data_IF_937228636193
#
_entry.id   IF_937228636193
#
_cell.length_a   1.000
_cell.length_b   1.000
_cell.length_c   1.000
_cell.angle_alpha   90.00
_cell.angle_beta   90.00
_cell.angle_gamma   90.00
#
_symmetry.space_group_name_H-M   'P 1'
#
loop_
_entity.id
_entity.type
_entity.pdbx_description
1 polymer ?
#
# COMPACT_ATOMS: atom_id res chain seq x y z
N UNK A 1 37.86 -26.36 -14.70
CA UNK A 1 36.92 -25.22 -14.02
C UNK A 1 35.17 -25.77 -15.42
N UNK A 2 34.20 -26.36 -14.20
CA UNK A 2 33.04 -26.65 -14.96
C UNK A 2 32.32 -25.34 -15.52
N UNK A 3 32.10 -24.87 -16.33
CA UNK A 3 31.58 -23.87 -17.01
C UNK A 3 30.05 -24.23 -16.93
N UNK A 4 29.22 -24.02 -15.35
CA UNK A 4 27.81 -24.29 -15.23
C UNK A 4 26.66 -23.07 -16.05
N UNK A 5 26.39 -23.74 -17.31
CA UNK A 5 25.28 -22.47 -17.72
C UNK A 5 24.29 -22.72 -16.67
N UNK A 6 24.20 -21.29 -16.34
CA UNK A 6 22.75 -20.59 -15.25
C UNK A 6 21.61 -21.24 -15.97
N UNK A 7 20.72 -22.16 -15.57
CA UNK A 7 19.17 -22.39 -15.92
C UNK A 7 18.74 -21.20 -16.15
N UNK A 8 17.42 -21.25 -16.86
CA UNK A 8 16.41 -20.02 -17.47
C UNK A 8 16.20 -19.23 -15.93
N UNK A 9 15.91 -20.23 -14.66
CA UNK A 9 14.98 -19.52 -13.81
C UNK A 9 16.32 -19.00 -13.17
N UNK A 10 17.76 -19.24 -13.10
CA UNK A 10 18.83 -18.40 -12.51
C UNK A 10 18.83 -17.31 -13.25
N UNK A 11 18.63 -17.28 -14.21
CA UNK A 11 19.08 -15.96 -15.38
C UNK A 11 17.70 -15.28 -14.67
N UNK A 12 16.59 -15.65 -15.16
CA UNK A 12 15.24 -14.68 -14.98
C UNK A 12 15.55 -14.05 -13.78
N UNK A 13 15.77 -14.98 -12.61
CA UNK A 13 16.85 -14.28 -10.47
C UNK A 13 17.38 -13.68 -11.58
N UNK A 14 18.65 -13.22 -11.64
CA UNK A 14 19.71 -12.68 -11.85
C UNK A 14 19.29 -11.85 -12.94
N UNK A 15 18.25 -11.66 -13.49
CA UNK A 15 17.89 -9.86 -14.60
C UNK A 15 16.98 -9.09 -13.53
N UNK A 16 15.73 -10.06 -12.81
CA UNK A 16 15.03 -9.05 -12.01
C UNK A 16 14.81 -9.04 -10.61
N UNK A 17 16.46 -8.97 -10.22
CA UNK A 17 16.62 -8.20 -8.96
C UNK A 17 18.12 -7.04 -9.81
N UNK A 18 18.27 -7.01 -10.89
CA UNK A 18 18.99 -6.07 -10.73
C UNK A 18 18.81 -4.06 -10.35
N UNK A 19 19.30 -3.56 -10.15
CA UNK A 19 18.95 -2.11 -9.76
C UNK A 19 18.28 -1.38 -11.48
N UNK A 20 18.71 -1.90 -12.40
CA UNK A 20 17.80 -0.56 -13.25
C UNK A 20 17.10 -1.87 -13.51
N UNK A 21 16.67 -2.64 -13.43
CA UNK A 21 15.10 -3.24 -13.73
C UNK A 21 14.30 -2.82 -13.07
N UNK A 22 14.85 -2.72 -11.65
CA UNK A 22 13.89 -2.34 -10.39
C UNK A 22 13.47 -1.16 -10.78
N UNK A 23 14.59 0.01 -11.16
CA UNK A 23 13.96 1.47 -10.97
C UNK A 23 13.69 1.67 -12.10
N UNK A 24 13.57 1.16 -13.53
CA UNK A 24 12.77 1.02 -14.45
C UNK A 24 11.32 0.89 -14.56
N UNK A 25 10.99 -0.66 -14.02
CA UNK A 25 9.67 -1.35 -13.77
C UNK A 25 8.91 0.22 -12.65
N UNK A 26 9.74 0.68 -11.49
CA UNK A 26 8.79 1.92 -10.56
C UNK A 26 8.52 2.69 -11.47
N UNK A 27 9.80 3.95 -12.04
CA UNK A 27 9.33 3.88 -12.88
C UNK A 27 8.39 4.06 -13.91
N UNK A 28 8.64 3.17 -14.77
CA UNK A 28 7.24 2.76 -15.56
C UNK A 28 5.97 2.87 -14.81
N UNK A 29 5.93 1.79 -14.04
CA UNK A 29 4.34 1.88 -13.42
C UNK A 29 4.07 3.31 -12.55
N UNK A 30 4.97 4.25 -12.13
CA UNK A 30 4.50 5.48 -11.29
C UNK A 30 3.90 6.39 -12.47
N UNK A 31 5.38 6.59 -13.75
CA UNK A 31 4.43 7.27 -14.79
C UNK A 31 3.31 6.77 -15.60
N UNK A 32 2.44 5.54 -15.44
CA UNK A 32 1.12 5.25 -15.92
C UNK A 32 0.64 5.91 -14.38
N UNK A 33 0.40 5.44 -13.19
CA UNK A 33 -0.23 6.18 -11.89
C UNK A 33 -0.36 7.98 -12.40
N UNK A 34 0.87 8.12 -12.24
CA UNK A 34 0.04 10.18 -12.98
C UNK A 34 0.03 10.46 -14.09
N UNK A 35 -0.28 9.57 -14.84
CA UNK A 35 -1.40 9.67 -16.25
C UNK A 35 -2.52 9.49 -16.05
N UNK A 36 -2.95 8.59 -14.76
CA UNK A 36 -4.48 7.88 -14.82
C UNK A 36 -4.72 6.79 -15.30
N UNK A 37 -3.21 6.11 -15.45
CA UNK A 37 -3.29 4.31 -16.25
C UNK A 37 -2.99 3.27 -15.25
N UNK A 38 -3.41 2.23 -15.35
CA UNK A 38 -3.00 1.24 -14.12
C UNK A 38 -2.22 0.68 -14.71
N UNK A 39 -1.19 1.11 -13.76
CA UNK A 39 0.90 0.77 -13.16
C UNK A 39 0.26 -0.42 -12.72
N UNK A 40 -0.49 -1.18 -11.98
CA UNK A 40 -0.49 -2.07 -11.23
C UNK A 40 0.08 -3.84 -11.50
N UNK A 41 -0.50 -3.72 -12.70
CA UNK A 41 -0.09 -5.04 -13.12
C UNK A 41 1.49 -5.46 -13.59
N UNK A 42 1.65 -4.26 -14.10
CA UNK A 42 3.51 -4.61 -14.13
C UNK A 42 4.06 -5.14 -13.15
N UNK A 43 3.81 -4.42 -11.47
CA UNK A 43 4.09 -5.07 -10.26
C UNK A 43 3.57 -6.21 -10.18
N UNK A 44 2.33 -6.83 -10.65
CA UNK A 44 1.83 -8.40 -9.76
C UNK A 44 2.41 -9.22 -11.10
N UNK A 45 3.16 -8.67 -12.44
CA UNK A 45 3.47 -9.58 -12.82
C UNK A 45 4.75 -9.97 -12.53
N UNK A 46 5.63 -8.46 -12.33
CA UNK A 46 7.23 -8.52 -12.05
C UNK A 46 7.22 -9.65 -10.30
N UNK A 47 6.41 -9.13 -9.51
CA UNK A 47 6.41 -9.90 -8.32
C UNK A 47 6.23 -11.25 -8.03
N UNK A 48 5.16 -12.09 -9.09
CA UNK A 48 5.10 -13.33 -9.44
C UNK A 48 6.17 -13.99 -10.17
N UNK A 49 6.71 -13.36 -11.04
CA UNK A 49 7.83 -13.82 -11.62
C UNK A 49 8.85 -13.53 -10.44
N UNK A 50 9.61 -13.04 -9.69
CA UNK A 50 10.13 -12.93 -8.73
C UNK A 50 10.45 -13.75 -7.92
N UNK A 51 9.06 -14.25 -7.36
CA UNK A 51 8.49 -15.25 -6.39
C UNK A 51 8.77 -16.46 -6.68
N UNK A 52 8.36 -16.54 -8.23
CA UNK A 52 8.44 -18.02 -8.74
C UNK A 52 10.53 -18.16 -8.42
N UNK A 53 10.95 -16.99 -9.46
CA UNK A 53 12.29 -17.16 -9.57
C UNK A 53 12.94 -17.58 -8.15
N UNK A 54 12.90 -16.62 -7.50
CA UNK A 54 13.40 -16.90 -5.83
C UNK A 54 13.00 -18.07 -4.88
N UNK A 55 12.46 -19.17 -5.97
CA UNK A 55 11.78 -20.25 -5.37
C UNK A 55 11.25 -19.93 -4.12
N UNK A 56 9.99 -18.81 -4.02
CA UNK A 56 8.86 -19.06 -2.90
C UNK A 56 9.76 -18.01 -1.83
N UNK A 57 10.59 -17.57 -1.84
CA UNK A 57 11.66 -16.86 -0.55
C UNK A 57 10.65 -15.67 -0.26
N UNK A 58 9.57 -15.86 0.24
CA UNK A 58 8.94 -14.25 0.87
C UNK A 58 9.57 -13.40 2.08
N UNK A 59 10.86 -13.97 2.68
CA UNK A 59 11.51 -13.17 3.14
C UNK A 59 12.45 -12.27 2.02
N UNK A 60 12.36 -12.13 1.10
CA UNK A 60 12.55 -10.90 0.04
C UNK A 60 11.68 -9.70 -0.01
N UNK A 61 10.33 -10.44 0.48
CA UNK A 61 9.39 -9.37 0.46
C UNK A 61 9.41 -8.27 1.75
N UNK A 62 9.84 -8.96 2.78
CA UNK A 62 10.16 -8.80 4.28
C UNK A 62 9.15 -9.41 4.99
N UNK A 63 7.82 -10.61 4.41
CA UNK A 63 7.97 -11.59 5.12
C UNK A 63 8.28 -12.92 6.03
N UNK A 64 8.93 -12.71 7.28
CA UNK A 64 9.18 -13.47 8.24
C UNK A 64 8.32 -13.98 8.90
N UNK A 65 8.67 -14.88 9.99
CA UNK A 65 7.85 -15.79 10.62
C UNK A 65 7.40 -14.68 11.89
N UNK A 66 6.21 -14.40 11.75
CA UNK A 66 5.63 -12.88 12.87
C UNK A 66 5.48 -13.70 14.32
N UNK A 67 5.63 -13.12 15.42
CA UNK A 67 4.93 -13.59 16.88
C UNK A 67 3.31 -12.95 16.54
N UNK A 68 2.82 -13.47 15.93
CA UNK A 68 1.28 -13.68 16.15
C UNK A 68 0.66 -12.33 16.82
N UNK A 69 0.85 -13.14 18.11
CA UNK A 69 -0.19 -12.09 19.14
C UNK A 69 0.63 -10.44 19.16
N UNK A 70 1.61 -10.53 19.12
CA UNK A 70 2.19 -8.73 19.11
C UNK A 70 1.73 -8.35 17.66
N UNK A 71 1.87 -8.92 16.81
CA UNK A 71 1.55 -8.85 15.25
C UNK A 71 0.23 -8.06 15.18
N UNK A 72 -0.68 -9.14 15.23
CA UNK A 72 -2.16 -8.80 15.63
C UNK A 72 -2.41 -7.26 16.48
N UNK A 73 -1.92 -7.26 17.63
CA UNK A 73 -2.04 -6.44 18.47
C UNK A 73 -1.36 -4.94 18.22
N UNK A 74 -0.28 -5.13 17.28
CA UNK A 74 0.34 -3.87 16.58
C UNK A 74 -0.47 -3.23 15.56
N UNK A 75 -1.27 -4.37 14.80
CA UNK A 75 -1.87 -4.06 13.63
C UNK A 75 -3.09 -3.38 13.69
N UNK A 76 -3.58 -3.66 15.00
CA UNK A 76 -4.71 -3.54 15.09
C UNK A 76 -4.35 -1.84 15.71
N UNK A 77 -3.68 -1.53 16.92
CA UNK A 77 -3.28 -0.58 16.98
C UNK A 77 -2.83 0.89 16.27
N UNK A 78 -2.22 0.02 15.54
CA UNK A 78 -1.90 0.95 13.99
C UNK A 78 -2.88 1.28 13.34
N UNK A 79 -3.68 0.53 13.12
CA UNK A 79 -4.97 0.82 12.31
C UNK A 79 -5.91 2.22 13.04
N UNK A 80 -6.13 1.36 14.23
CA UNK A 80 -7.41 2.14 14.62
C UNK A 80 -6.07 4.37 15.07
N UNK A 81 -5.11 4.12 15.15
CA UNK A 81 -4.54 4.97 14.95
C UNK A 81 -4.54 5.88 13.91
N UNK A 82 -4.00 5.30 12.58
CA UNK A 82 -4.28 5.93 11.28
C UNK A 82 -5.57 6.02 11.09
N UNK A 83 -6.64 5.21 11.71
CA UNK A 83 -8.48 6.01 11.48
C UNK A 83 -8.25 7.41 12.11
N UNK A 84 -7.97 7.47 13.37
CA UNK A 84 -8.10 8.58 13.58
C UNK A 84 -7.58 9.79 13.71
N UNK A 85 -6.32 9.76 12.86
CA UNK A 85 -5.27 10.19 13.03
C UNK A 85 -5.96 11.26 11.07
N UNK A 86 -6.33 10.05 10.48
CA UNK A 86 -6.52 10.51 8.85
C UNK A 86 -8.26 11.09 9.10
N UNK A 87 -9.56 9.94 9.37
CA UNK A 87 -10.33 10.22 9.28
C UNK A 87 -10.95 11.29 10.20
N UNK A 88 -10.29 11.82 11.64
CA UNK A 88 -10.45 13.09 12.19
C UNK A 88 -10.19 14.01 11.88
N UNK A 89 -8.51 14.48 11.37
CA UNK A 89 -7.69 15.47 11.47
C UNK A 89 -7.54 15.68 9.81
N UNK A 90 -6.75 14.69 8.96
CA UNK A 90 -6.21 14.95 7.73
C UNK A 90 -7.09 15.19 6.94
N UNK A 91 -8.09 14.37 6.46
CA UNK A 91 -8.90 14.47 5.49
C UNK A 91 -9.82 15.32 5.86
N UNK A 92 -10.38 15.86 6.78
CA UNK A 92 -11.72 16.86 7.30
C UNK A 92 -10.70 18.55 6.79
N UNK A 93 -9.43 17.77 7.12
CA UNK A 93 -8.67 19.58 6.62
C UNK A 93 -8.11 20.07 5.31
N UNK A 94 -8.06 18.48 4.52
CA UNK A 94 -7.64 18.59 3.15
C UNK A 94 -9.11 18.86 2.47
N UNK A 95 -10.24 18.85 2.61
CA UNK A 95 -11.33 18.31 2.29
C UNK A 95 -11.64 20.38 2.17
N UNK A 96 -11.20 21.21 3.62
CA UNK A 96 -11.74 22.21 3.36
C UNK A 96 -10.37 23.31 2.31
N UNK A 97 -9.63 22.88 1.29
CA UNK A 97 -8.82 23.44 0.57
C UNK A 97 -9.18 23.00 -0.98
N UNK A 98 -9.68 21.39 -0.57
CA UNK A 98 -9.68 20.70 -1.83
C UNK A 98 -11.35 19.88 -1.89
N UNK A 99 -11.98 19.15 -2.85
CA UNK A 99 -13.29 18.48 -3.34
C UNK A 99 -13.26 17.46 -2.67
N UNK A 100 -14.34 17.06 -2.45
CA UNK A 100 -14.23 15.61 -1.22
C UNK A 100 -13.76 14.64 -2.23
N UNK A 101 -13.55 13.85 -1.46
CA UNK A 101 -12.70 12.14 -2.51
C UNK A 101 -14.37 11.50 -3.13
N UNK A 102 -13.98 11.58 -4.32
CA UNK A 102 -14.85 10.24 -5.03
C UNK A 102 -14.93 9.20 -4.56
N UNK A 103 -15.92 8.78 -4.17
CA UNK A 103 -16.56 7.57 -3.70
C UNK A 103 -17.24 6.56 -4.60
N UNK A 104 -17.30 7.22 -6.14
CA UNK A 104 -18.34 6.46 -6.86
C UNK A 104 -17.93 5.41 -7.48
N UNK A 105 -16.71 5.03 -7.64
CA UNK A 105 -16.36 3.70 -7.82
C UNK A 105 -16.83 2.12 -6.65
N UNK A 106 -16.71 3.09 -5.83
CA UNK A 106 -17.39 1.88 -4.42
C UNK A 106 -18.94 2.35 -3.63
N UNK A 107 -19.84 2.93 -4.65
CA UNK A 107 -20.93 3.17 -4.28
C UNK A 107 -22.02 2.30 -4.23
N UNK A 108 -21.92 1.42 -4.83
CA UNK A 108 -22.48 0.17 -4.50
C UNK A 108 -22.72 -0.13 -3.32
N UNK A 109 -22.19 -0.16 -2.32
CA UNK A 109 -21.86 -0.48 -0.84
C UNK A 109 -22.83 -0.55 0.09
N UNK A 110 -23.34 0.66 -0.03
CA UNK A 110 -24.57 1.21 1.03
C UNK A 110 -25.59 0.33 0.88
N UNK A 111 -25.77 -0.24 2.02
CA UNK A 111 -27.11 -1.33 2.31
C UNK A 111 -26.91 -2.45 1.66
N UNK A 112 -26.00 -2.81 0.84
CA UNK A 112 -26.01 -4.16 0.05
C UNK A 112 -24.88 -5.23 0.65
N UNK A 113 -25.48 -5.87 1.40
CA UNK A 113 -24.58 -7.19 1.79
C UNK A 113 -23.86 -7.65 0.86
N UNK A 114 -23.99 -8.62 -0.33
CA UNK A 114 -23.50 -9.38 -1.51
C UNK A 114 -22.14 -8.08 -1.66
N UNK A 115 -22.12 -7.08 -2.13
CA UNK A 115 -20.65 -5.59 -2.04
C UNK A 115 -20.03 -5.69 -1.00
N UNK A 116 -20.74 -5.08 -0.18
CA UNK A 116 -20.02 -5.38 0.87
C UNK A 116 -18.90 -5.87 1.28
N UNK A 117 -19.39 -7.77 1.50
CA UNK A 117 -18.45 -9.09 1.37
C UNK A 117 -18.00 -9.38 0.08
N UNK A 118 -17.58 -9.20 -0.71
CA UNK A 118 -17.74 -8.77 -1.68
C UNK A 118 -15.93 -7.71 -1.97
N UNK A 119 -16.54 -6.41 -1.19
CA UNK A 119 -15.58 -5.44 -1.33
C UNK A 119 -14.45 -5.42 0.07
N UNK A 120 -14.79 -5.81 1.08
CA UNK A 120 -13.77 -6.29 1.94
C UNK A 120 -13.46 -7.25 1.81
N UNK A 121 -13.74 -8.57 1.08
CA UNK A 121 -12.69 -9.64 0.80
C UNK A 121 -11.63 -8.73 -0.26
N UNK A 122 -11.81 -8.02 -1.31
CA UNK A 122 -11.12 -7.33 -1.95
C UNK A 122 -10.44 -6.24 -1.10
N UNK A 123 -10.71 -5.69 -0.17
CA UNK A 123 -10.11 -4.62 0.32
C UNK A 123 -9.04 -5.32 1.59
N UNK A 124 -8.91 -6.51 1.83
CA UNK A 124 -8.16 -7.33 2.10
C UNK A 124 -7.01 -8.05 1.60
N UNK A 125 -7.14 -9.02 -0.03
CA UNK A 125 -6.53 -9.23 -0.76
C UNK A 125 -5.68 -8.46 -1.92
N UNK A 126 -6.50 -7.41 -1.83
CA UNK A 126 -5.84 -5.93 -2.86
C UNK A 126 -5.23 -5.32 -1.99
N UNK A 127 -5.88 -4.45 -1.34
CA UNK A 127 -5.16 -3.14 -0.13
C UNK A 127 -4.35 -4.24 0.69
N UNK A 128 -5.09 -4.53 1.04
CA UNK A 128 -4.15 -5.11 2.34
C UNK A 128 -2.63 -5.85 2.07
N UNK A 129 -2.81 -7.22 1.02
CA UNK A 129 -2.01 -7.93 0.78
C UNK A 129 -1.24 -7.42 -0.47
N UNK A 130 -2.18 -7.29 -1.56
CA UNK A 130 -1.58 -7.12 -2.59
C UNK A 130 -0.39 -6.04 -2.84
N UNK A 131 -1.19 -4.51 -2.06
CA UNK A 131 -0.35 -3.31 -2.36
C UNK A 131 0.57 -3.55 -1.18
N UNK A 132 1.03 -3.89 0.14
CA UNK A 132 1.37 -3.57 0.82
C UNK A 132 3.13 -4.55 0.34
N UNK A 133 2.95 -5.39 -0.31
CA UNK A 133 3.74 -6.54 -1.00
C UNK A 133 4.55 -5.28 -2.03
N UNK A 134 4.00 -5.03 -3.36
CA UNK A 134 4.25 -4.00 -3.90
C UNK A 134 4.97 -2.14 -3.37
N UNK A 135 4.29 -1.79 -2.87
CA UNK A 135 4.65 -0.77 -2.06
C UNK A 135 6.02 -0.74 -1.06
N UNK A 136 5.30 -1.38 0.31
CA UNK A 136 6.66 -1.99 1.14
C UNK A 136 7.65 -2.36 1.25
N UNK A 137 7.05 -3.89 0.56
CA UNK A 137 7.93 -5.39 0.98
C UNK A 137 8.77 -5.04 -1.02
N UNK A 138 8.12 -4.73 -1.73
CA UNK A 138 9.34 -3.87 -3.04
C UNK A 138 9.43 -3.11 -3.20
N UNK A 139 8.95 -1.67 -3.59
CA UNK A 139 9.30 -0.37 -3.75
C UNK A 139 10.23 -0.36 -2.80
N UNK A 140 9.96 0.17 -1.20
CA UNK A 140 10.73 1.04 -0.50
C UNK A 140 11.49 0.36 -0.27
N UNK A 141 11.83 -1.17 -0.03
CA UNK A 141 12.58 -2.43 0.64
C UNK A 141 13.63 -2.24 -0.84
N UNK A 142 13.52 -2.04 -1.82
CA UNK A 142 14.23 -2.56 -3.13
C UNK A 142 15.04 -1.25 -3.16
N UNK A 143 14.48 0.11 -3.17
CA UNK A 143 14.88 1.68 -3.21
C UNK A 143 15.63 1.45 -2.52
N UNK A 144 15.61 1.41 -1.02
CA UNK A 144 16.54 1.52 0.18
C UNK A 144 17.82 0.99 0.08
N UNK A 145 17.79 -0.45 -0.55
CA UNK A 145 19.02 -1.02 -0.61
C UNK A 145 19.94 -0.65 -1.55
N UNK A 146 18.85 -0.43 -2.44
CA UNK A 146 19.75 0.32 -4.20
C UNK A 146 20.37 1.39 -3.63
N UNK A 147 19.70 2.39 -3.20
CA UNK A 147 20.46 3.68 -2.38
C UNK A 147 21.16 4.05 -1.23
N UNK A 148 21.88 2.80 -0.75
CA UNK A 148 22.88 2.04 0.07
C UNK A 148 22.37 1.81 1.73
N UNK A 149 21.24 1.30 1.89
CA UNK A 149 19.91 0.95 2.99
C UNK A 149 20.56 1.31 4.46
N UNK A 150 20.50 2.67 4.54
CA UNK A 150 20.58 3.78 5.47
C UNK A 150 19.40 4.15 6.30
N UNK A 151 19.02 3.94 7.26
CA UNK A 151 17.75 4.75 7.50
C UNK A 151 17.28 6.07 6.71
N UNK A 152 18.32 7.08 6.47
CA UNK A 152 17.82 8.01 5.37
C UNK A 152 17.31 7.30 3.54
N UNK A 153 18.10 6.92 3.53
CA UNK A 153 17.06 6.17 2.01
C UNK A 153 15.75 5.24 2.31
N UNK A 154 16.25 4.69 3.80
CA UNK A 154 14.68 3.94 3.88
C UNK A 154 13.56 4.76 3.68
N UNK A 155 13.69 6.03 4.39
CA UNK A 155 12.56 7.01 4.29
C UNK A 155 12.67 7.97 3.40
N UNK A 156 14.04 7.90 2.77
CA UNK A 156 13.47 8.66 1.07
C UNK A 156 12.96 7.23 0.14
N UNK A 157 12.97 6.09 0.33
CA UNK A 157 11.88 5.29 -0.89
C UNK A 157 10.82 4.97 0.13
N UNK A 158 10.23 5.63 1.17
CA UNK A 158 8.78 5.34 2.37
C UNK A 158 8.57 6.75 1.07
N UNK A 159 8.93 8.27 1.26
CA UNK A 159 8.17 8.94 0.14
C UNK A 159 7.90 8.62 -0.98
N UNK A 160 9.12 8.41 -1.83
CA UNK A 160 9.31 7.86 -3.05
C UNK A 160 7.66 7.12 -3.31
N UNK A 161 7.82 5.80 -2.44
CA UNK A 161 6.27 5.04 -2.36
C UNK A 161 4.98 5.38 -1.85
N UNK A 162 5.06 6.29 -1.38
CA UNK A 162 3.62 6.93 -0.64
C UNK A 162 3.26 8.21 -1.92
N UNK A 163 4.06 9.07 -2.34
CA UNK A 163 3.57 9.49 -3.55
C UNK A 163 3.08 8.85 -4.86
N UNK A 164 3.60 7.78 -5.27
CA UNK A 164 3.01 6.54 -6.12
C UNK A 164 1.99 5.73 -5.61
N UNK A 165 1.76 5.53 -4.50
CA UNK A 165 0.39 5.31 -4.14
C UNK A 165 -0.45 5.71 -3.98
N UNK A 166 -0.17 7.37 -4.09
CA UNK A 166 -1.01 8.17 -3.83
C UNK A 166 -1.68 8.79 -5.15
N UNK A 167 -0.49 8.50 -6.28
CA UNK A 167 -1.19 8.85 -8.03
C UNK A 167 -2.08 6.95 -8.06
N UNK A 168 -1.77 5.87 -7.76
CA UNK A 168 -2.36 4.80 -7.86
C UNK A 168 -3.69 5.39 -7.56
N UNK A 169 -4.40 5.97 -6.55
CA UNK A 169 -5.54 6.59 -6.55
C UNK A 169 -5.94 7.86 -7.18
N UNK A 170 -5.58 7.82 -8.17
CA UNK A 170 -5.67 9.05 -9.12
C UNK A 170 -7.39 9.29 -9.22
N UNK A 171 -8.29 8.20 -9.08
CA UNK A 171 -9.59 8.39 -9.39
C UNK A 171 -9.82 9.17 -8.68
N UNK A 172 -9.55 8.84 -7.48
CA UNK A 172 -10.14 9.54 -5.89
C UNK A 172 -10.38 11.26 -5.88
N UNK A 173 -9.72 11.50 -7.09
CA UNK A 173 -9.64 13.01 -6.99
C UNK A 173 -8.24 13.74 -6.23
N UNK A 174 -7.84 14.89 -6.33
CA UNK A 174 -7.00 15.39 -5.43
C UNK A 174 -7.43 15.37 -4.65
N UNK A 175 -8.52 15.34 -3.23
CA UNK A 175 -8.57 14.96 -1.94
C UNK A 175 -8.11 13.76 -1.71
N UNK A 176 -8.39 12.32 -2.16
CA UNK A 176 -8.07 10.97 -2.55
C UNK A 176 -6.28 10.88 -2.60
N UNK A 177 -6.00 11.49 -3.36
CA UNK A 177 -4.29 11.30 -3.54
C UNK A 177 -3.66 11.76 -2.91
N UNK A 178 -4.08 13.00 -2.09
CA UNK A 178 -3.41 13.70 -1.11
C UNK A 178 -3.47 12.70 0.56
N UNK A 179 -4.88 12.20 0.71
CA UNK A 179 -4.80 11.64 1.80
C UNK A 179 -4.16 10.01 1.68
N UNK A 180 -4.07 9.54 0.33
CA UNK A 180 -3.82 8.25 -0.04
C UNK A 180 -2.10 8.16 0.12
N UNK A 181 -1.53 9.26 -0.53
CA UNK A 181 -0.10 9.72 -0.59
C UNK A 181 0.31 9.64 1.88
N UNK A 182 -0.67 10.62 1.96
CA UNK A 182 -0.91 10.63 3.42
C UNK A 182 -0.09 9.63 3.95
N UNK A 183 -1.48 8.31 3.89
CA UNK A 183 -1.36 7.37 4.91
C UNK A 183 -0.70 6.20 3.97
N UNK A 184 -0.18 6.12 2.55
CA UNK A 184 1.01 5.57 1.93
C UNK A 184 2.28 5.90 3.12
N UNK A 185 2.53 7.58 3.47
CA UNK A 185 3.44 7.36 3.88
C UNK A 185 3.37 7.18 5.07
N UNK A 186 2.25 6.84 6.33
CA UNK A 186 2.39 6.36 7.45
C UNK A 186 2.55 4.90 7.70
N UNK A 187 1.95 3.86 6.85
CA UNK A 187 2.19 2.58 6.35
C UNK A 187 3.71 2.45 5.85
N UNK A 188 4.66 3.20 5.41
CA UNK A 188 5.82 3.53 5.07
C UNK A 188 6.79 3.51 6.50
N UNK A 189 6.30 4.25 7.32
CA UNK A 189 6.97 4.43 8.69
C UNK A 189 6.63 2.92 9.84
N UNK A 190 5.42 2.91 9.22
CA UNK A 190 5.32 0.82 10.36
C UNK A 190 6.11 -0.23 9.81
N UNK A 191 6.61 0.12 7.72
CA UNK A 191 7.37 -1.24 7.65
C UNK A 191 8.40 -0.66 7.79
N UNK A 192 9.31 0.89 8.16
CA UNK A 192 10.88 0.82 8.43
C UNK A 192 11.06 0.99 10.14
N UNK A 193 9.76 0.80 10.76
CA UNK A 193 9.94 0.44 12.03
C UNK A 193 10.24 -1.69 12.17
N UNK A 194 9.01 -2.15 11.49
CA UNK A 194 9.13 -3.26 11.20
C UNK A 194 9.54 -4.51 9.79
N UNK A 195 10.94 -3.99 9.26
CA UNK A 195 10.88 -4.28 8.33
C UNK A 195 11.24 -5.87 7.59
N UNK A 196 11.15 -6.59 8.59
CA UNK A 196 10.98 -8.09 8.76
C UNK A 196 10.03 -8.74 8.62
N UNK A 197 8.99 -7.91 8.99
CA UNK A 197 7.62 -7.99 9.63
C UNK A 197 6.47 -7.28 8.53
N UNK A 198 6.40 -7.81 7.43
CA UNK A 198 5.64 -6.92 6.43
C UNK A 198 3.71 -7.69 6.75
N UNK A 199 3.57 -8.66 7.32
CA UNK A 199 2.27 -9.33 8.24
C UNK A 199 2.19 -8.12 8.95
N UNK A 200 2.60 -7.10 9.95
CA UNK A 200 1.98 -6.17 10.75
C UNK A 200 1.53 -5.03 9.88
N UNK A 201 1.85 -4.87 8.73
CA UNK A 201 1.04 -3.73 7.74
C UNK A 201 -0.06 -4.57 6.69
N UNK A 202 0.28 -5.43 6.74
CA UNK A 202 -0.96 -5.94 6.09
C UNK A 202 -2.24 -6.29 6.68
N UNK A 203 -1.47 -6.74 7.79
CA UNK A 203 -3.03 -6.43 9.18
C UNK A 203 -3.38 -5.23 8.94
N UNK A 204 -2.36 -4.04 9.42
CA UNK A 204 -2.90 -2.77 9.74
C UNK A 204 -4.20 -2.34 8.40
N UNK A 205 -3.40 -2.62 7.51
CA UNK A 205 -3.80 -2.43 5.86
C UNK A 205 -5.35 -2.69 5.72
N UNK A 206 -5.28 -4.27 5.91
CA UNK A 206 -6.43 -4.79 6.02
C UNK A 206 -7.30 -4.41 7.03
N UNK A 207 -7.36 -4.32 8.17
CA UNK A 207 -8.12 -3.68 9.18
C UNK A 207 -8.70 -2.31 8.97
N UNK A 208 -7.83 -1.69 8.71
CA UNK A 208 -8.31 -0.31 7.86
C UNK A 208 -9.21 -0.21 7.10
N UNK A 209 -9.32 -0.69 5.96
CA UNK A 209 -10.02 -1.03 4.82
C UNK A 209 -11.17 -1.73 5.39
N UNK A 210 -11.37 -2.58 6.33
CA UNK A 210 -12.68 -3.20 6.87
C UNK A 210 -13.47 -2.06 7.55
N UNK A 211 -12.80 -1.13 8.33
CA UNK A 211 -13.72 -0.05 9.45
C UNK A 211 -13.83 0.86 8.22
N UNK A 212 -12.89 1.21 6.84
CA UNK A 212 -13.78 2.16 5.85
C UNK A 212 -14.97 1.44 5.44
N UNK A 213 -14.68 0.13 4.76
CA UNK A 213 -15.76 -0.57 4.22
C UNK A 213 -17.09 -0.83 5.03
N UNK A 214 -17.24 -0.70 6.19
CA UNK A 214 -18.15 -1.35 7.25
C UNK A 214 -18.90 0.35 6.83
N UNK A 215 -17.99 1.31 7.29
CA UNK A 215 -18.89 2.92 7.25
C UNK A 215 -19.17 2.84 6.55
N UNK A 216 -18.65 2.81 4.83
CA UNK A 216 -19.57 2.73 3.74
C UNK A 216 -21.19 1.99 3.50
N UNK A 217 -20.50 0.81 3.94
CA UNK A 217 -21.53 -0.14 3.79
C UNK A 217 -22.92 0.52 5.09
N UNK A 218 -22.65 1.07 6.28
CA UNK A 218 -24.03 2.02 7.04
C UNK A 218 -24.10 2.79 6.72
N UNK A 219 -23.81 3.37 5.68
CA UNK A 219 -24.23 5.20 5.50
C UNK A 219 -23.40 6.18 5.80
N UNK A 220 -22.41 5.78 6.72
CA UNK A 220 -21.73 6.32 7.71
C UNK A 220 -19.79 7.19 7.21
N UNK A 221 -20.11 7.32 5.87
CA UNK A 221 -18.41 7.30 5.67
C UNK A 221 -17.90 8.75 5.49
N UNK A 222 -18.79 9.35 5.74
CA UNK A 222 -19.32 11.11 5.85
C UNK A 222 -19.11 11.43 7.37
N UNK A 223 -19.96 10.54 8.14
CA UNK A 223 -20.26 11.10 9.50
C UNK A 223 -18.92 11.61 10.19
N UNK A 224 -17.95 11.13 10.23
CA UNK A 224 -16.79 12.10 11.03
C UNK A 224 -16.30 13.06 10.73
N UNK A 225 -16.48 13.45 8.87
CA UNK A 225 -15.90 14.28 8.67
C UNK A 225 -17.17 15.89 8.20
N UNK A 226 -17.86 15.44 8.82
CA UNK A 226 -19.41 16.45 8.21
C UNK A 226 -19.73 16.99 9.46
N UNK A 227 -19.21 15.85 10.86
CA UNK A 227 -19.45 16.22 11.87
C UNK A 227 -17.85 17.30 12.24
N UNK A 228 -16.77 17.14 11.81
CA UNK A 228 -15.68 17.65 12.01
C UNK A 228 -15.47 19.29 11.30
N UNK A 229 -16.61 19.25 10.40
CA UNK A 229 -16.86 20.26 9.65
C UNK A 229 -17.58 21.90 9.99
N UNK A 230 -19.08 21.05 10.86
CA UNK A 230 -19.35 21.58 11.79
C UNK A 230 -19.04 21.96 12.62
N UNK A 231 -18.28 21.49 13.81
CA UNK A 231 -17.26 22.03 14.87
C UNK A 231 -16.13 23.42 14.40
N UNK A 232 -15.46 23.27 13.06
CA UNK A 232 -14.71 24.38 12.55
C UNK A 232 -15.25 25.37 12.03
N UNK A 233 -16.88 25.41 11.57
CA UNK A 233 -17.35 26.54 11.00
C UNK A 233 -17.86 27.45 12.25
#
# INVERSE_FOLDING_TARGET
>A
MQNTKLTFREKTEAFVTKPYFIVTLISVSFLLFFTGQPGTPLFYITIFITLWAKRWDWKYFGMTRPNWSITIFRAFLFAIGIFILNDFLIQPLIELYFDKIDLSEVGGIEGNLSNYVLYLLLGWIIGGFCEEIIYRGYVVKRLAIIFGDTNKTWLFSAIIASIGFGFAHYYQGPSGIIAACIIGFMFGLIFIYNRNNLMVLILTHGIYNMIAITLLYLGKSRMIIDWVHELIK
#
